data_IF_206607830697
#
_entry.id   IF_206607830697
#
_cell.length_a   1.000
_cell.length_b   1.000
_cell.length_c   1.000
_cell.angle_alpha   90.00
_cell.angle_beta   90.00
_cell.angle_gamma   90.00
#
_symmetry.space_group_name_H-M   'P 1'
#
loop_
_entity.id
_entity.type
_entity.pdbx_description
1 polymer ?
#
# COMPACT_ATOMS: atom_id res chain seq x y z
N UNK A 1 15.61 30.80 4.82
CA UNK A 1 14.86 31.24 3.67
C UNK A 1 14.72 30.60 2.21
N UNK A 2 15.48 31.45 1.81
CA UNK A 2 16.05 30.89 0.10
C UNK A 2 16.40 29.34 0.06
N UNK A 3 17.06 28.88 1.00
CA UNK A 3 17.35 27.12 0.69
C UNK A 3 16.40 26.55 0.84
N UNK A 4 15.24 26.68 1.33
CA UNK A 4 13.77 26.30 1.58
C UNK A 4 13.09 26.32 0.37
N UNK A 5 13.50 27.61 -0.41
CA UNK A 5 12.13 28.13 -1.66
C UNK A 5 13.36 27.04 -2.33
N UNK A 6 14.52 27.10 -2.73
CA UNK A 6 15.23 26.76 -3.71
C UNK A 6 14.77 25.00 -3.65
N UNK A 7 14.71 24.38 -2.58
CA UNK A 7 14.87 23.35 -2.41
C UNK A 7 13.16 22.98 -2.48
N UNK A 8 12.63 23.80 -2.39
CA UNK A 8 11.41 23.47 -3.01
C UNK A 8 11.03 23.56 -4.62
N UNK A 9 11.37 25.15 -5.14
CA UNK A 9 11.64 25.06 -6.79
C UNK A 9 12.11 23.62 -7.53
N UNK A 10 13.42 23.61 -6.86
CA UNK A 10 14.15 22.11 -7.26
C UNK A 10 13.26 21.02 -7.20
N UNK A 11 12.47 20.53 -6.21
CA UNK A 11 11.54 19.27 -6.34
C UNK A 11 10.08 19.76 -7.63
N UNK A 12 9.47 20.70 -7.32
CA UNK A 12 8.57 20.74 -8.72
C UNK A 12 9.18 20.69 -10.13
N UNK A 13 10.38 21.69 -10.35
CA UNK A 13 11.47 20.96 -11.74
C UNK A 13 11.43 19.71 -11.87
N UNK A 14 11.47 18.56 -10.80
CA UNK A 14 12.02 17.23 -10.58
C UNK A 14 10.27 17.03 -11.16
N UNK A 15 9.19 16.82 -10.39
CA UNK A 15 8.13 16.44 -11.26
C UNK A 15 7.80 17.02 -12.21
N UNK A 16 7.83 18.32 -12.97
CA UNK A 16 7.17 18.78 -13.90
C UNK A 16 8.05 17.49 -15.53
N UNK A 17 9.32 17.01 -14.91
CA UNK A 17 10.13 16.64 -15.53
C UNK A 17 9.46 15.10 -15.74
N UNK A 18 9.21 14.95 -14.57
CA UNK A 18 8.72 13.82 -14.28
C UNK A 18 7.46 13.25 -15.09
N UNK A 19 6.72 14.40 -15.42
CA UNK A 19 5.48 14.34 -16.07
C UNK A 19 5.04 15.32 -17.36
N UNK A 20 6.22 15.26 -17.93
CA UNK A 20 6.35 15.67 -18.84
C UNK A 20 5.79 14.99 -19.98
N UNK A 21 5.92 14.21 -20.22
CA UNK A 21 5.02 12.94 -21.42
C UNK A 21 2.88 12.93 -21.24
N UNK A 22 2.86 13.55 -20.65
CA UNK A 22 1.53 13.82 -19.90
C UNK A 22 0.66 14.33 -20.78
N UNK A 23 -0.23 13.79 -21.88
CA UNK A 23 -0.99 14.91 -22.63
C UNK A 23 -1.93 15.83 -21.78
N UNK A 24 -2.41 15.03 -20.99
CA UNK A 24 -3.59 16.05 -19.81
C UNK A 24 -2.72 17.20 -18.92
N UNK A 25 -1.49 16.87 -18.29
CA UNK A 25 -1.04 17.96 -17.72
C UNK A 25 -0.58 18.77 -18.91
N UNK A 26 -0.13 18.76 -19.77
CA UNK A 26 0.31 19.48 -21.25
C UNK A 26 -0.56 20.53 -21.74
N UNK A 27 -1.87 19.73 -21.50
CA UNK A 27 -3.52 20.91 -22.35
C UNK A 27 -3.59 21.78 -20.96
N UNK A 28 -3.57 20.96 -19.23
CA UNK A 28 -3.28 22.15 -18.60
C UNK A 28 -2.40 23.13 -18.25
N UNK A 29 -0.76 22.66 -18.76
CA UNK A 29 0.01 24.25 -19.24
C UNK A 29 -0.52 24.59 -20.14
N UNK A 30 -0.64 24.24 -21.21
CA UNK A 30 -0.97 25.49 -22.05
C UNK A 30 -2.33 26.51 -22.37
N UNK A 31 -2.98 25.67 -21.32
CA UNK A 31 -4.18 27.14 -21.27
C UNK A 31 -4.04 28.08 -20.06
N UNK A 32 -3.74 27.20 -18.68
CA UNK A 32 -3.36 28.30 -17.64
C UNK A 32 -1.68 28.70 -17.32
N UNK A 33 -1.30 28.62 -18.19
CA UNK A 33 0.39 29.30 -18.11
C UNK A 33 1.02 28.57 -16.93
N UNK A 34 0.24 27.71 -16.29
CA UNK A 34 0.92 27.36 -14.73
C UNK A 34 1.73 26.16 -14.85
N UNK A 35 3.09 26.27 -14.05
CA UNK A 35 3.98 25.04 -14.29
C UNK A 35 2.93 23.38 -13.40
N UNK A 36 2.98 22.47 -14.39
CA UNK A 36 2.23 20.92 -14.31
C UNK A 36 2.29 20.62 -13.10
N UNK A 37 3.29 20.76 -12.35
CA UNK A 37 3.47 20.93 -10.66
C UNK A 37 2.39 21.25 -9.77
N UNK A 38 1.90 22.21 -10.18
CA UNK A 38 0.76 23.15 -9.40
C UNK A 38 -0.16 22.74 -9.30
N UNK A 39 -0.58 22.25 -10.98
CA UNK A 39 -1.86 21.26 -11.09
C UNK A 39 -2.19 20.48 -9.71
N UNK A 40 -0.66 19.23 -9.94
CA UNK A 40 -0.68 17.94 -9.75
C UNK A 40 -1.03 18.30 -8.02
N UNK A 41 -0.30 19.12 -7.53
CA UNK A 41 -0.38 19.35 -5.55
C UNK A 41 -1.74 20.15 -5.77
N UNK A 42 -2.15 20.91 -6.34
CA UNK A 42 -3.19 21.85 -5.93
C UNK A 42 -4.83 20.33 -6.27
N UNK A 43 -4.40 19.55 -7.23
CA UNK A 43 -4.91 18.41 -6.87
C UNK A 43 -5.30 17.48 -5.88
N UNK A 44 -3.96 17.12 -5.18
CA UNK A 44 -3.88 16.41 -3.70
C UNK A 44 -4.03 16.89 -3.26
N UNK A 45 -4.04 18.09 -2.63
CA UNK A 45 -4.74 19.11 -1.46
C UNK A 45 -6.21 19.36 -1.77
N UNK A 46 -6.87 19.56 -2.69
CA UNK A 46 -8.28 19.24 -2.77
C UNK A 46 -8.55 18.04 -2.51
N UNK A 47 -8.16 17.09 -3.14
CA UNK A 47 -8.37 15.14 -2.21
C UNK A 47 -8.08 15.41 -1.07
N UNK A 48 -7.17 15.50 -0.24
CA UNK A 48 -7.21 15.57 1.23
C UNK A 48 -7.99 16.65 1.96
N UNK A 49 -8.57 17.57 1.16
CA UNK A 49 -9.47 18.47 1.81
C UNK A 49 -11.39 18.27 1.80
N UNK A 50 -11.54 17.22 0.77
CA UNK A 50 -12.61 16.67 0.53
C UNK A 50 -12.81 15.22 1.44
N UNK A 51 -11.24 14.63 1.64
CA UNK A 51 -12.13 13.59 2.71
C UNK A 51 -12.05 14.11 3.70
N UNK A 52 -10.90 15.43 4.45
CA UNK A 52 -10.96 15.86 5.62
C UNK A 52 -12.90 16.54 5.86
N UNK A 53 -13.46 16.95 5.23
CA UNK A 53 -14.55 17.71 5.27
C UNK A 53 -15.81 16.57 5.70
N UNK A 54 -15.33 15.50 4.66
CA UNK A 54 -16.37 14.25 4.11
C UNK A 54 -17.63 14.71 4.40
N UNK A 55 -18.14 15.44 3.36
CA UNK A 55 -19.11 16.20 2.82
C UNK A 55 -20.02 14.42 2.38
N UNK A 56 -21.39 14.41 2.79
CA UNK A 56 -22.47 13.27 2.62
C UNK A 56 -21.83 11.85 3.03
N UNK A 57 -20.42 11.39 3.72
CA UNK A 57 -20.26 10.55 3.66
C UNK A 57 -18.72 10.20 2.60
N UNK A 58 -18.54 11.18 1.74
CA UNK A 58 -17.61 10.71 0.28
C UNK A 58 -16.52 10.50 0.93
N UNK A 59 -16.04 10.88 2.49
CA UNK A 59 -14.07 11.12 2.76
C UNK A 59 -14.30 9.06 2.97
N UNK A 60 -15.33 8.46 2.73
CA UNK A 60 -14.91 6.94 3.55
C UNK A 60 -14.81 6.45 2.32
N UNK A 61 -15.13 6.75 0.72
CA UNK A 61 -15.32 6.34 -0.80
C UNK A 61 -13.95 6.93 -1.37
N UNK A 62 -13.52 8.15 -0.49
CA UNK A 62 -12.05 8.72 -1.18
C UNK A 62 -10.99 8.27 -0.45
N UNK A 63 -11.15 6.95 0.84
CA UNK A 63 -10.28 7.12 1.36
C UNK A 63 -9.54 5.79 1.20
N UNK A 64 -10.95 4.96 0.72
CA UNK A 64 -10.96 3.65 0.68
C UNK A 64 -10.04 3.12 -1.16
N UNK A 65 -10.43 4.49 -2.07
CA UNK A 65 -9.68 4.23 -3.52
C UNK A 65 -8.36 4.74 -3.10
N UNK A 66 -7.91 5.74 -2.03
CA UNK A 66 -6.40 5.94 -1.89
C UNK A 66 -6.20 4.74 -1.40
N UNK A 67 -6.57 4.05 -0.46
CA UNK A 67 -5.81 2.85 0.77
C UNK A 67 -5.93 1.07 -0.37
N UNK A 68 -6.35 1.81 -1.65
CA UNK A 68 -6.66 0.28 -2.90
C UNK A 68 -5.65 0.80 -3.85
N UNK A 69 -6.15 1.74 -4.28
CA UNK A 69 -5.10 2.80 -5.88
C UNK A 69 -3.69 2.25 -5.28
N UNK A 70 -3.34 3.05 -4.48
CA UNK A 70 -1.97 3.21 -4.21
C UNK A 70 -1.34 2.23 -3.99
N UNK A 71 -1.17 1.35 -2.79
CA UNK A 71 -0.95 0.05 -2.86
C UNK A 71 -0.92 -1.05 -3.89
N UNK A 72 -2.44 -0.48 -4.55
CA UNK A 72 -2.00 -1.68 -5.69
C UNK A 72 -1.63 -1.16 -7.10
N UNK A 73 -1.03 0.17 -7.25
CA UNK A 73 -0.17 0.04 -8.21
C UNK A 73 1.42 -0.28 -7.47
N UNK A 74 1.78 -0.18 -6.46
CA UNK A 74 2.70 -0.55 -5.93
C UNK A 74 3.08 -1.98 -6.19
N UNK A 75 1.72 -2.98 -5.98
CA UNK A 75 1.92 -4.13 -6.14
C UNK A 75 2.08 -4.83 -7.22
N UNK A 76 1.57 -3.74 -8.17
CA UNK A 76 2.33 -4.07 -9.56
C UNK A 76 3.78 -3.96 -10.19
N UNK A 77 3.95 -3.06 -9.79
CA UNK A 77 5.33 -2.34 -9.93
C UNK A 77 6.25 -3.56 -8.75
N UNK A 78 5.82 -3.97 -7.85
CA UNK A 78 6.44 -4.91 -6.95
C UNK A 78 6.42 -6.60 -7.96
N UNK A 79 5.69 -6.99 -8.71
CA UNK A 79 5.65 -8.10 -9.29
C UNK A 79 6.14 -8.06 -10.56
N UNK A 80 7.14 -7.09 -11.36
CA UNK A 80 8.19 -6.88 -11.93
C UNK A 80 9.62 -6.71 -11.12
N UNK A 81 10.12 -6.71 -10.27
CA UNK A 81 11.05 -6.64 -9.42
C UNK A 81 11.22 -7.85 -9.06
N UNK A 82 12.07 -8.26 -8.59
CA UNK A 82 12.69 -9.46 -8.42
C UNK A 82 12.88 -9.80 -6.90
N UNK A 83 12.72 -8.84 -5.82
CA UNK A 83 13.08 -8.75 -4.61
C UNK A 83 11.72 -9.18 -3.48
N UNK A 84 12.39 -9.81 -2.62
CA UNK A 84 10.76 -10.14 -2.09
C UNK A 84 10.84 -8.96 -0.47
N UNK A 85 11.46 -7.91 -0.32
CA UNK A 85 11.03 -7.28 0.94
C UNK A 85 10.29 -6.35 0.46
N UNK A 86 9.72 -6.25 -0.80
CA UNK A 86 8.42 -5.43 -1.02
C UNK A 86 7.38 -6.05 -0.83
N UNK A 87 7.14 -7.66 -0.70
CA UNK A 87 6.30 -8.24 -0.80
C UNK A 87 5.48 -8.13 0.66
N UNK A 88 6.62 -8.58 1.61
CA UNK A 88 6.45 -8.67 3.16
C UNK A 88 5.47 -7.42 3.31
N UNK A 89 5.74 -6.01 3.10
CA UNK A 89 5.37 -4.50 3.39
C UNK A 89 4.23 -4.60 2.86
N UNK A 90 3.99 -5.01 1.58
CA UNK A 90 2.42 -5.12 0.86
C UNK A 90 1.59 -5.82 1.15
N UNK A 91 2.10 -7.00 1.60
CA UNK A 91 0.96 -8.35 2.07
C UNK A 91 0.80 -7.37 4.20
N UNK A 92 1.79 -7.04 4.30
CA UNK A 92 1.30 -6.76 5.97
C UNK A 92 0.34 -5.18 5.70
N UNK A 93 0.59 -4.28 4.54
CA UNK A 93 -0.55 -3.58 4.42
C UNK A 93 -1.92 -4.05 4.14
N UNK A 94 -1.96 -4.93 3.38
CA UNK A 94 -2.94 -5.68 2.89
C UNK A 94 -3.99 -6.48 4.15
N UNK A 95 -3.44 -6.91 5.30
CA UNK A 95 -3.51 -7.44 6.32
C UNK A 95 -4.08 -6.31 6.98
N UNK A 96 -3.44 -5.19 7.23
CA UNK A 96 -3.75 -3.89 8.06
C UNK A 96 -5.65 -3.23 7.37
N UNK A 97 -5.22 -3.31 6.16
CA UNK A 97 -6.67 -2.76 5.49
C UNK A 97 -7.96 -3.27 5.20
N UNK A 98 -7.56 -4.78 5.13
CA UNK A 98 -8.74 -5.57 5.25
C UNK A 98 -9.16 -5.70 6.96
N UNK A 99 -8.56 -5.70 7.96
CA UNK A 99 -8.66 -5.64 9.15
C UNK A 99 -9.85 -4.15 9.69
N UNK A 100 -8.98 -3.09 8.97
CA UNK A 100 -9.51 -1.71 8.99
C UNK A 100 -11.14 -1.56 8.54
N UNK A 101 -11.22 -2.05 7.24
CA UNK A 101 -11.87 -2.50 6.55
C UNK A 101 -13.22 -3.05 7.25
N UNK A 102 -12.72 -4.18 8.22
CA UNK A 102 -14.18 -4.77 8.95
C UNK A 102 -14.52 -3.82 10.15
N UNK A 103 -13.54 -3.25 10.88
CA UNK A 103 -14.09 -2.33 11.80
C UNK A 103 -15.06 -1.14 10.83
N UNK A 104 -14.77 -0.57 10.37
CA UNK A 104 -15.50 0.08 9.57
C UNK A 104 -17.10 -0.11 9.42
N UNK A 105 -17.49 -1.18 9.45
CA UNK A 105 -18.85 -1.74 9.78
C UNK A 105 -19.69 -1.03 10.61
N UNK A 106 -18.80 -0.38 11.46
CA UNK A 106 -19.38 0.37 12.97
C UNK A 106 -18.66 2.33 12.73
N UNK A 107 -18.64 2.36 11.59
CA UNK A 107 -18.19 3.92 10.68
C UNK A 107 -19.19 5.19 11.70
N UNK A 108 -20.39 4.78 11.65
CA UNK A 108 -21.27 5.92 12.73
C UNK A 108 -20.57 6.30 14.07
N UNK A 109 -20.41 4.94 14.37
CA UNK A 109 -19.89 4.76 15.98
C UNK A 109 -18.47 5.45 15.92
N UNK A 110 -17.64 5.18 15.19
CA UNK A 110 -16.35 5.54 14.89
C UNK A 110 -16.39 7.59 14.94
N UNK A 111 -17.21 7.67 13.89
CA UNK A 111 -17.15 9.30 13.65
C UNK A 111 -17.78 9.93 14.60
N UNK A 112 -18.75 9.28 15.20
CA UNK A 112 -19.11 9.63 16.92
C UNK A 112 -17.76 10.24 17.94
N UNK A 113 -16.95 9.02 17.42
CA UNK A 113 -15.68 9.24 19.03
C UNK A 113 -14.92 9.98 18.52
N UNK A 114 -14.40 9.40 16.93
CA UNK A 114 -13.07 10.05 16.44
C UNK A 114 -13.77 11.28 14.87
N UNK A 115 -13.57 12.31 15.48
CA UNK A 115 -14.16 12.84 14.28
C UNK A 115 -12.91 13.23 13.16
N UNK A 116 -12.91 13.04 11.95
CA UNK A 116 -11.85 13.27 10.90
C UNK A 116 -11.48 11.82 10.83
N UNK A 117 -12.17 11.20 11.47
CA UNK A 117 -11.82 9.33 11.64
C UNK A 117 -10.91 9.34 9.48
N UNK A 118 -11.86 9.23 8.65
CA UNK A 118 -11.50 8.86 7.36
C UNK A 118 -10.04 9.53 7.05
N UNK A 119 -9.88 10.89 7.15
CA UNK A 119 -8.54 11.72 6.86
C UNK A 119 -7.42 11.12 7.59
N UNK A 120 -7.38 10.64 8.82
CA UNK A 120 -6.68 10.15 10.14
C UNK A 120 -6.19 8.49 8.82
N UNK A 121 -7.32 7.54 9.12
CA UNK A 121 -7.22 6.60 8.04
C UNK A 121 -6.42 6.69 6.68
N UNK A 122 -6.49 7.75 6.15
CA UNK A 122 -6.16 7.75 4.74
C UNK A 122 -4.62 8.09 5.48
N UNK A 123 -4.00 8.94 5.64
CA UNK A 123 -2.54 9.21 6.63
C UNK A 123 -2.25 8.16 6.61
N UNK A 124 -2.71 7.36 7.47
CA UNK A 124 -1.91 5.83 8.32
C UNK A 124 -2.21 4.82 7.11
N UNK A 125 -2.73 4.91 6.22
CA UNK A 125 -2.64 4.11 5.58
C UNK A 125 -1.92 4.12 4.09
N UNK A 126 -1.72 5.35 3.78
CA UNK A 126 -0.26 5.54 3.22
C UNK A 126 1.05 6.21 3.46
N UNK A 127 0.74 6.40 5.21
CA UNK A 127 2.01 5.70 5.86
C UNK A 127 2.76 4.49 5.82
N UNK A 128 1.33 3.55 5.96
CA UNK A 128 1.85 1.82 5.45
C UNK A 128 2.34 1.73 4.23
N UNK A 129 2.08 2.47 2.96
CA UNK A 129 1.62 1.86 1.99
C UNK A 129 3.10 2.27 1.02
N UNK A 130 3.49 3.45 1.56
CA UNK A 130 5.03 4.26 1.10
C UNK A 130 5.80 3.16 1.77
N UNK A 131 7.41 2.74 0.74
CA UNK A 131 8.04 2.10 1.39
C UNK A 131 9.36 2.77 1.94
N UNK A 132 9.16 4.56 1.76
CA UNK A 132 9.84 5.46 2.15
C UNK A 132 9.79 5.26 3.59
N UNK A 133 8.95 5.29 4.01
CA UNK A 133 8.57 5.23 5.52
C UNK A 133 8.81 4.04 6.02
N UNK A 134 9.02 2.72 5.84
CA UNK A 134 8.45 1.69 6.26
C UNK A 134 7.65 1.08 7.46
N UNK A 135 6.84 1.67 7.35
CA UNK A 135 5.40 2.14 8.39
C UNK A 135 4.86 0.26 8.61
N UNK A 136 5.15 -0.32 7.47
CA UNK A 136 4.40 -1.70 6.96
C UNK A 136 5.41 -2.28 8.38
N UNK A 137 6.49 -2.20 7.65
CA UNK A 137 7.72 -3.04 8.77
C UNK A 137 7.65 -2.86 10.05
N UNK A 138 7.34 -1.72 10.98
CA UNK A 138 7.09 -1.75 11.80
C UNK A 138 5.82 -2.09 12.89
N UNK A 139 4.78 -1.87 11.76
CA UNK A 139 3.80 -2.97 12.13
C UNK A 139 3.16 -4.17 12.41
N UNK A 140 4.77 -4.80 10.72
CA UNK A 140 5.12 -6.13 10.92
C UNK A 140 5.50 -6.86 12.27
N UNK A 141 7.02 -6.37 12.59
CA UNK A 141 7.64 -6.33 13.70
C UNK A 141 6.86 -6.21 15.10
N UNK A 142 6.19 -5.10 14.92
CA UNK A 142 5.86 -5.22 16.19
C UNK A 142 4.92 -5.71 16.88
N UNK A 143 3.66 -5.76 15.91
CA UNK A 143 2.07 -7.03 16.10
C UNK A 143 2.16 -8.24 15.18
N UNK A 144 2.51 -8.35 14.20
CA UNK A 144 1.75 -9.25 13.28
C UNK A 144 2.63 -10.70 13.64
N UNK A 145 4.20 -10.08 13.44
CA UNK A 145 5.09 -11.31 14.00
C UNK A 145 5.05 -11.64 15.03
N UNK A 146 4.75 -11.38 16.15
CA UNK A 146 4.29 -11.91 17.98
C UNK A 146 3.30 -12.61 17.64
N UNK A 147 2.32 -12.34 16.74
CA UNK A 147 0.78 -12.31 16.91
C UNK A 147 0.67 -14.13 15.78
N UNK A 148 1.98 -13.78 14.81
CA UNK A 148 1.90 -15.13 13.87
C UNK A 148 2.46 -16.11 14.92
N UNK A 149 3.54 -15.60 15.27
CA UNK A 149 4.54 -16.85 15.91
C UNK A 149 3.81 -17.37 17.15
N UNK A 150 2.83 -16.80 17.77
CA UNK A 150 1.97 -17.50 18.86
C UNK A 150 1.17 -18.05 18.47
N UNK A 151 0.46 -18.27 17.08
CA UNK A 151 -0.98 -18.66 16.69
C UNK A 151 -0.57 -19.27 15.39
N UNK A 152 0.34 -19.09 14.69
CA UNK A 152 0.15 -19.27 13.40
C UNK A 152 1.40 -20.60 13.14
N UNK A 153 2.47 -20.08 13.88
CA UNK A 153 4.06 -20.89 13.49
C UNK A 153 4.37 -21.50 14.79
N UNK A 154 3.64 -21.33 15.83
CA UNK A 154 3.33 -22.47 16.99
C UNK A 154 2.99 -23.85 16.17
N UNK A 155 1.90 -24.14 15.51
CA UNK A 155 1.79 -25.29 14.82
C UNK A 155 3.30 -25.88 14.37
N UNK A 156 3.79 -26.82 15.28
CA UNK A 156 4.95 -27.66 14.38
C UNK A 156 4.09 -29.22 13.40
N UNK A 157 2.93 -28.61 13.42
CA UNK A 157 2.09 -29.53 13.01
C UNK A 157 2.06 -28.62 11.04
N UNK A 158 1.96 -27.67 10.63
CA UNK A 158 1.66 -27.15 9.65
C UNK A 158 3.33 -27.39 8.85
N UNK A 159 4.33 -27.37 9.29
CA UNK A 159 5.35 -27.32 8.82
C UNK A 159 5.75 -29.31 8.91
N UNK A 160 5.15 -29.62 9.34
CA UNK A 160 5.17 -30.81 9.37
C UNK A 160 4.78 -31.60 8.62
N UNK A 161 3.60 -31.09 8.24
CA UNK A 161 2.40 -31.70 7.14
C UNK A 161 3.37 -31.03 5.58
N UNK A 162 4.06 -30.15 5.74
CA UNK A 162 4.17 -29.39 4.44
C UNK A 162 5.76 -29.94 4.20
N UNK A 163 6.39 -31.00 5.05
CA UNK A 163 7.57 -31.54 5.44
C UNK A 163 7.06 -33.09 4.69
N UNK A 164 6.17 -33.45 5.14
CA UNK A 164 5.48 -35.02 5.42
C UNK A 164 4.84 -34.80 3.63
N UNK A 165 4.35 -34.12 3.30
CA UNK A 165 3.94 -33.87 1.46
C UNK A 165 5.29 -34.13 1.13
N UNK A 166 6.07 -32.98 0.80
CA UNK A 166 7.22 -32.88 0.34
C UNK A 166 7.97 -34.42 0.43
N UNK A 167 7.80 -34.85 1.30
CA UNK A 167 8.59 -36.29 1.12
C UNK A 167 8.19 -37.68 0.42
N UNK A 168 6.45 -37.43 0.33
CA UNK A 168 5.84 -38.17 -0.25
C UNK A 168 5.40 -37.73 -1.61
N UNK A 169 6.13 -36.59 -2.69
CA UNK A 169 6.24 -36.18 -3.74
C UNK A 169 7.56 -36.82 -4.51
N UNK A 170 8.36 -36.51 -3.35
CA UNK A 170 9.71 -37.07 -3.88
C UNK A 170 9.91 -38.43 -4.04
N UNK A 171 9.15 -39.11 -2.99
CA UNK A 171 8.84 -40.65 -2.77
C UNK A 171 8.27 -41.04 -4.21
N UNK A 172 6.95 -40.68 -5.10
CA UNK A 172 6.46 -40.67 -6.23
C UNK A 172 7.42 -40.31 -7.25
N UNK A 173 7.87 -39.37 -7.37
CA UNK A 173 8.77 -39.09 -8.30
C UNK A 173 9.96 -39.71 -8.40
N UNK A 174 10.74 -40.45 -7.46
CA UNK A 174 11.83 -41.25 -7.40
C UNK A 174 11.06 -42.95 -7.86
N UNK A 175 9.75 -43.22 -7.64
CA UNK A 175 9.13 -44.49 -8.24
C UNK A 175 8.35 -44.34 -9.38
N UNK A 176 8.32 -43.04 -9.70
CA UNK A 176 8.04 -43.43 -11.06
C UNK A 176 9.27 -42.74 -12.26
N UNK A 177 10.54 -42.22 -11.90
CA UNK A 177 11.57 -42.78 -12.52
C UNK A 177 12.14 -44.00 -12.42
N UNK A 178 12.40 -44.78 -11.39
CA UNK A 178 12.56 -46.03 -11.57
C UNK A 178 11.77 -46.64 -12.32
N UNK A 179 10.69 -46.77 -12.21
CA UNK A 179 9.54 -47.68 -13.08
C UNK A 179 9.80 -47.76 -14.49
N UNK A 180 10.12 -46.63 -15.12
CA UNK A 180 10.48 -45.86 -16.70
C UNK A 180 11.94 -46.55 -17.04
N UNK A 181 13.06 -46.81 -16.25
CA UNK A 181 14.10 -47.22 -16.76
C UNK A 181 14.19 -48.99 -17.04
N UNK A 182 12.93 -49.35 -16.99
CA UNK A 182 12.90 -50.95 -17.27
C UNK A 182 11.82 -51.52 -18.38
#
# INVERSE_FOLDING_TARGET
MSDFVNQFQSTLQALDKKFEGNSVLSQFEAQTKLPKSYAILSSGAFYFLLIFINIGGIGQLLSNVAGFVVPGYLSLLALNTPGKDDDTQLLTYWVVFAFLNIIEFWSKAILYWIPFYWFIKTIFLLYLALPQFNGASLVYTSFLKPFADQYILDNKSVEAAAKDFAKKVDDVAEGVSSAVKH
#
